data_IF_424072897350
#
_entry.id   IF_424072897350
#
_cell.length_a   1.000
_cell.length_b   1.000
_cell.length_c   1.000
_cell.angle_alpha   90.00
_cell.angle_beta   90.00
_cell.angle_gamma   90.00
#
_symmetry.space_group_name_H-M   'P 1'
#
loop_
_entity.id
_entity.type
_entity.pdbx_description
1 polymer ?
#
# COMPACT_ATOMS: atom_id res chain seq x y z
N UNK A 1 6.62 -10.46 -41.38
CA UNK A 1 7.28 -9.21 -42.25
C UNK A 1 7.73 -8.57 -41.71
N UNK A 2 9.34 -7.86 -41.67
CA UNK A 2 9.85 -7.32 -40.73
C UNK A 2 9.15 -5.49 -40.99
N UNK A 3 8.14 -4.67 -40.49
CA UNK A 3 7.95 -3.77 -41.05
C UNK A 3 9.12 -2.75 -40.70
N UNK A 4 9.63 -2.09 -41.65
CA UNK A 4 10.85 -1.08 -41.70
C UNK A 4 10.30 0.00 -40.69
N UNK A 5 10.60 -0.41 -39.45
CA UNK A 5 10.06 0.96 -38.74
C UNK A 5 11.62 2.37 -38.53
N UNK A 6 11.40 3.16 -39.32
CA UNK A 6 12.56 4.76 -39.17
C UNK A 6 12.16 5.35 -38.62
N UNK A 7 13.00 6.02 -37.90
CA UNK A 7 13.19 7.41 -37.02
C UNK A 7 12.45 7.47 -35.71
N UNK A 8 11.19 7.94 -35.58
CA UNK A 8 10.86 8.40 -34.28
C UNK A 8 9.68 7.10 -34.06
N UNK A 9 9.16 6.36 -35.00
CA UNK A 9 8.32 5.39 -35.18
C UNK A 9 9.06 4.04 -34.75
N UNK A 10 10.09 3.82 -35.23
CA UNK A 10 11.13 2.44 -34.91
C UNK A 10 11.51 2.90 -33.55
N UNK A 11 11.92 4.05 -32.82
CA UNK A 11 11.80 4.03 -31.78
C UNK A 11 11.07 3.95 -30.23
N UNK A 12 9.49 4.39 -30.99
CA UNK A 12 8.60 4.09 -30.09
C UNK A 12 8.24 2.36 -30.09
N UNK A 13 8.64 1.65 -31.45
CA UNK A 13 7.97 0.16 -30.98
C UNK A 13 9.05 -0.58 -30.36
N UNK A 14 10.46 -0.32 -30.53
CA UNK A 14 11.35 -0.49 -29.47
C UNK A 14 11.19 -0.17 -27.97
N UNK A 15 10.76 1.18 -27.81
CA UNK A 15 10.23 1.41 -26.18
C UNK A 15 9.19 0.45 -26.02
N UNK A 16 8.14 -0.10 -26.55
CA UNK A 16 6.84 -0.53 -26.68
C UNK A 16 7.26 -2.31 -26.23
N UNK A 17 8.36 -2.69 -26.98
CA UNK A 17 8.52 -4.03 -27.20
C UNK A 17 9.87 -4.31 -25.65
N UNK A 18 10.79 -3.69 -25.71
CA UNK A 18 11.28 -3.62 -24.27
C UNK A 18 10.75 -3.39 -22.87
N UNK A 19 9.81 -2.46 -22.92
CA UNK A 19 8.93 -2.45 -21.82
C UNK A 19 7.73 -3.18 -21.33
N UNK A 20 7.55 -4.35 -22.82
CA UNK A 20 6.46 -5.60 -22.64
C UNK A 20 7.78 -6.20 -21.83
N UNK A 21 8.72 -6.47 -22.35
CA UNK A 21 8.88 -7.47 -22.04
C UNK A 21 10.04 -7.19 -20.62
N UNK A 22 9.92 -6.16 -20.45
CA UNK A 22 10.35 -5.85 -18.56
C UNK A 22 8.82 -6.11 -17.95
N UNK A 23 8.35 -5.94 -17.98
CA UNK A 23 6.64 -6.27 -17.60
C UNK A 23 6.65 -7.93 -17.41
N UNK A 24 6.95 -8.72 -18.51
CA UNK A 24 6.92 -9.98 -18.41
C UNK A 24 7.82 -10.37 -17.50
N UNK A 25 8.90 -9.55 -17.50
CA UNK A 25 10.06 -10.75 -16.51
C UNK A 25 9.98 -9.87 -15.24
N UNK A 26 9.32 -9.29 -14.75
CA UNK A 26 8.85 -8.78 -13.82
C UNK A 26 7.50 -9.34 -13.09
N UNK A 27 6.70 -9.98 -14.08
CA UNK A 27 5.64 -10.46 -13.38
C UNK A 27 6.11 -11.86 -13.37
N UNK A 28 7.04 -13.16 -13.79
CA UNK A 28 7.95 -13.94 -13.55
C UNK A 28 8.60 -13.73 -12.16
N UNK A 29 9.24 -13.06 -12.03
CA UNK A 29 9.86 -13.18 -10.56
C UNK A 29 9.35 -12.29 -9.39
N UNK A 30 8.09 -11.52 -9.48
CA UNK A 30 7.59 -11.18 -8.57
C UNK A 30 6.30 -10.95 -8.80
N UNK A 31 5.07 -11.58 -9.59
CA UNK A 31 3.72 -11.75 -9.53
C UNK A 31 3.26 -12.53 -8.61
N UNK A 32 3.95 -13.60 -8.26
CA UNK A 32 3.57 -14.43 -6.86
C UNK A 32 3.08 -13.35 -5.84
N UNK A 33 3.62 -12.01 -5.44
CA UNK A 33 3.65 -10.89 -4.75
C UNK A 33 2.54 -10.00 -4.58
N UNK A 34 1.66 -9.94 -5.68
CA UNK A 34 0.84 -9.35 -6.29
C UNK A 34 -0.60 -10.16 -7.20
N UNK A 35 -0.65 -10.68 -6.02
CA UNK A 35 -2.12 -11.69 -6.59
C UNK A 35 -2.93 -11.15 -7.01
N UNK A 36 -4.08 -11.31 -7.90
CA UNK A 36 -5.11 -10.95 -8.26
C UNK A 36 -6.37 -12.03 -6.94
N UNK A 37 -7.56 -11.31 -6.93
CA UNK A 37 -8.53 -11.38 -6.00
C UNK A 37 -9.69 -11.67 -6.53
N UNK A 38 -10.16 -12.92 -6.17
CA UNK A 38 -11.34 -13.80 -6.62
C UNK A 38 -12.57 -13.30 -5.68
N UNK A 39 -13.99 -12.56 -6.65
CA UNK A 39 -15.04 -12.38 -5.94
C UNK A 39 -15.42 -13.96 -5.56
N UNK A 40 -15.24 -14.34 -4.37
CA UNK A 40 -15.97 -15.73 -4.28
C UNK A 40 -17.55 -15.49 -3.23
N UNK A 41 -18.29 -16.85 -3.61
CA UNK A 41 -19.75 -16.52 -2.78
C UNK A 41 -19.50 -15.78 -1.54
N UNK A 42 -18.53 -16.00 -0.52
CA UNK A 42 -18.49 -15.51 0.88
C UNK A 42 -18.46 -14.44 0.90
N UNK A 43 -17.40 -13.34 -0.33
CA UNK A 43 -16.99 -12.14 -0.34
C UNK A 43 -18.78 -11.53 -0.97
N UNK A 44 -19.43 -12.62 -1.88
CA UNK A 44 -20.54 -11.71 -2.02
C UNK A 44 -21.71 -11.66 -1.01
N UNK A 45 -21.95 -12.60 -0.06
CA UNK A 45 -22.76 -12.85 0.94
C UNK A 45 -22.34 -11.70 1.97
N UNK A 46 -21.04 -11.40 2.36
CA UNK A 46 -21.17 -10.22 3.06
C UNK A 46 -20.82 -8.75 2.21
N UNK A 47 -21.02 -8.56 0.85
CA UNK A 47 -20.66 -7.67 -0.35
C UNK A 47 -21.86 -7.75 -0.96
N UNK A 48 -23.20 -7.57 -1.09
CA UNK A 48 -23.74 -8.05 -2.19
C UNK A 48 -23.60 -6.85 -3.62
N UNK A 49 -23.42 -5.86 -3.19
CA UNK A 49 -22.82 -4.99 -4.18
C UNK A 49 -21.74 -5.22 -5.23
N UNK A 50 -21.21 -7.07 -5.07
CA UNK A 50 -20.27 -7.44 -5.62
C UNK A 50 -20.69 -8.24 -6.11
N UNK A 51 -22.04 -8.25 -6.45
CA UNK A 51 -22.94 -9.49 -7.05
C UNK A 51 -22.53 -10.00 -8.72
N UNK A 52 -21.89 -8.44 -9.39
CA UNK A 52 -22.25 -8.84 -10.51
C UNK A 52 -20.08 -8.76 -10.60
N UNK A 53 -19.20 -9.03 -10.03
CA UNK A 53 -17.96 -10.35 -10.45
C UNK A 53 -18.02 -11.20 -9.50
N UNK A 54 -18.97 -11.41 -9.11
CA UNK A 54 -19.17 -13.15 -8.95
C UNK A 54 -18.05 -13.93 -9.73
N UNK A 55 -17.07 -14.87 -9.39
CA UNK A 55 -16.58 -15.47 -9.40
C UNK A 55 -15.46 -14.87 -10.60
N UNK A 56 -15.44 -13.62 -10.90
CA UNK A 56 -14.15 -12.77 -11.46
C UNK A 56 -12.96 -12.73 -10.55
N UNK A 57 -12.07 -12.68 -11.75
CA UNK A 57 -10.50 -12.44 -10.51
C UNK A 57 -10.08 -11.05 -10.84
N UNK A 58 -10.68 -9.88 -10.14
CA UNK A 58 -9.64 -8.43 -10.64
C UNK A 58 -8.23 -8.53 -9.62
N UNK A 59 -7.94 -7.24 -10.37
CA UNK A 59 -6.49 -6.70 -10.32
C UNK A 59 -6.53 -6.06 -9.25
N UNK A 60 -6.00 -6.40 -8.50
CA UNK A 60 -5.39 -5.20 -7.12
C UNK A 60 -4.62 -3.68 -7.57
N UNK A 61 -5.57 -2.97 -7.92
CA UNK A 61 -4.67 -1.45 -8.36
C UNK A 61 -3.84 -1.16 -6.76
N UNK A 62 -3.73 -1.04 -5.65
CA UNK A 62 -3.15 -0.87 -4.44
C UNK A 62 -3.82 -1.39 -3.52
N UNK A 63 -2.86 -1.41 -2.22
CA UNK A 63 -2.52 -1.51 -0.49
C UNK A 63 -2.63 -0.19 -0.23
N UNK A 64 -3.76 -0.02 0.91
CA UNK A 64 -3.59 1.20 1.62
C UNK A 64 -3.30 0.66 3.03
N UNK A 65 -2.04 1.04 3.35
CA UNK A 65 -1.43 1.05 4.74
C UNK A 65 -1.17 2.04 5.60
N UNK A 66 -1.53 1.83 6.38
CA UNK A 66 -1.06 2.94 7.56
C UNK A 66 0.19 2.81 8.48
N UNK A 67 0.56 3.65 9.15
CA UNK A 67 1.64 3.53 9.70
C UNK A 67 1.32 3.66 11.15
N UNK A 68 1.70 2.91 12.07
CA UNK A 68 1.38 2.08 13.44
C UNK A 68 2.15 2.61 14.51
N UNK A 69 2.23 3.16 16.15
CA UNK A 69 2.89 3.03 16.69
C UNK A 69 2.42 2.11 17.87
N UNK A 70 2.70 2.03 19.07
CA UNK A 70 2.65 0.99 20.40
C UNK A 70 1.80 1.57 20.67
N UNK A 71 0.45 1.63 21.78
CA UNK A 71 -0.09 2.25 22.57
C UNK A 71 0.37 2.66 23.52
N UNK A 72 0.48 3.55 23.89
CA UNK A 72 1.26 4.59 25.35
C UNK A 72 0.69 3.84 26.69
N UNK A 73 -0.80 2.84 26.62
CA UNK A 73 -1.34 2.53 28.06
C UNK A 73 -0.71 1.02 28.28
N UNK A 74 -0.18 0.53 29.63
CA UNK A 74 0.59 -0.57 29.61
C UNK A 74 -0.37 -1.18 29.55
N UNK A 75 -1.12 -1.69 29.41
CA UNK A 75 -2.55 -2.75 29.47
C UNK A 75 -3.03 -3.05 27.66
N UNK A 76 -2.70 -1.87 26.81
CA UNK A 76 -2.74 -2.16 25.32
C UNK A 76 -1.18 -2.18 24.92
N UNK A 77 -0.27 -2.24 25.41
CA UNK A 77 1.29 -1.94 24.96
C UNK A 77 1.50 -2.93 23.62
N UNK A 78 0.83 -4.16 23.45
CA UNK A 78 0.82 -4.94 22.50
C UNK A 78 0.15 -4.04 21.07
N UNK A 79 -0.50 -3.40 21.42
CA UNK A 79 -1.70 -3.02 20.22
C UNK A 79 -0.56 -2.01 19.23
N UNK A 80 -0.80 -2.44 17.99
CA UNK A 80 -0.42 -1.31 16.87
C UNK A 80 -1.23 -0.20 16.58
N UNK A 81 -1.34 0.88 17.13
CA UNK A 81 -2.16 2.39 17.05
C UNK A 81 -1.74 2.61 16.06
N UNK A 82 -2.84 2.66 14.85
CA UNK A 82 -3.18 3.16 13.46
C UNK A 82 -3.02 4.43 13.36
N UNK A 83 -2.04 5.27 12.54
CA UNK A 83 -2.01 7.17 12.57
C UNK A 83 -2.29 7.43 11.11
N UNK A 84 -4.02 7.62 11.29
CA UNK A 84 -4.86 7.46 10.25
C UNK A 84 -5.74 8.76 10.58
N UNK A 85 -5.59 9.96 9.48
CA UNK A 85 -6.11 10.93 9.99
C UNK A 85 -7.60 11.36 9.53
N UNK A 86 -7.93 9.97 8.08
CA UNK A 86 -9.12 9.98 7.61
C UNK A 86 -9.43 8.84 7.48
N UNK A 87 -10.85 7.97 7.90
CA UNK A 87 -10.67 6.70 7.47
C UNK A 87 -11.52 6.65 6.11
N UNK A 88 -12.25 7.89 5.44
CA UNK A 88 -13.13 8.13 4.08
C UNK A 88 -11.83 7.39 2.96
N UNK A 89 -12.39 6.46 2.02
CA UNK A 89 -11.50 5.92 1.22
C UNK A 89 -12.13 6.65 -0.38
N UNK A 90 -13.23 7.00 -0.08
CA UNK A 90 -13.99 7.67 -1.73
C UNK A 90 -15.42 8.77 -0.82
N UNK A 91 -15.40 9.76 -1.29
CA UNK A 91 -16.62 10.82 -0.82
C UNK A 91 -17.13 11.17 -2.26
N UNK A 92 -16.98 10.35 -3.21
CA UNK A 92 -18.01 10.51 -4.47
C UNK A 92 -19.12 9.56 -4.67
N UNK A 93 -20.07 10.61 -4.62
CA UNK A 93 -21.35 10.37 -4.94
C UNK A 93 -21.99 9.07 -5.24
N UNK A 94 -22.56 8.01 -4.93
CA UNK A 94 -23.11 7.03 -4.93
C UNK A 94 -21.63 6.04 -5.29
N UNK A 95 -20.33 5.99 -4.85
CA UNK A 95 -19.33 5.53 -4.98
C UNK A 95 -18.87 5.77 -3.69
N UNK A 96 -19.04 6.16 -2.34
CA UNK A 96 -18.70 6.33 -0.90
C UNK A 96 -18.02 5.03 -0.16
N UNK A 97 -17.57 5.11 0.46
CA UNK A 97 -16.53 3.97 0.91
C UNK A 97 -15.75 4.79 2.24
N UNK A 98 -15.40 3.91 3.34
CA UNK A 98 -14.29 4.23 4.44
C UNK A 98 -14.33 2.69 5.00
N UNK A 99 -13.40 2.63 5.68
CA UNK A 99 -12.98 2.14 6.70
C UNK A 99 -13.53 2.18 8.12
N UNK A 100 -13.56 0.78 8.54
CA UNK A 100 -14.35 1.03 10.07
C UNK A 100 -13.39 0.28 10.50
N UNK A 101 -12.80 0.99 11.92
CA UNK A 101 -11.63 0.10 12.51
C UNK A 101 -12.84 -0.49 13.73
N UNK A 102 -13.00 -1.82 13.55
CA UNK A 102 -13.77 -2.88 14.62
C UNK A 102 -12.75 -3.24 15.73
N UNK A 103 -13.33 -2.98 16.93
CA UNK A 103 -12.40 -3.12 17.90
C UNK A 103 -13.45 -4.63 18.74
N UNK A 104 -12.21 -5.27 19.22
CA UNK A 104 -12.58 -5.94 19.99
C UNK A 104 -11.93 -6.01 21.28
N UNK A 105 -11.69 -7.26 22.13
CA UNK A 105 -11.71 -6.83 23.42
C UNK A 105 -10.16 -5.93 23.96
N UNK A 106 -9.12 -6.55 23.01
CA UNK A 106 -7.63 -6.32 23.34
C UNK A 106 -6.85 -6.01 21.64
N UNK A 107 -8.13 -5.99 20.85
CA UNK A 107 -7.45 -5.69 19.45
C UNK A 107 -8.24 -5.17 18.76
N UNK A 108 -8.09 -5.01 17.44
CA UNK A 108 -8.85 -4.20 16.32
C UNK A 108 -8.51 -4.62 14.80
N UNK A 109 -10.06 -4.84 14.19
CA UNK A 109 -9.45 -5.12 12.65
C UNK A 109 -9.97 -3.71 12.00
N UNK A 110 -9.77 -4.05 10.56
CA UNK A 110 -10.28 -3.18 9.55
C UNK A 110 -11.08 -3.68 8.65
N UNK A 111 -12.49 -3.30 8.61
CA UNK A 111 -13.60 -3.40 7.62
C UNK A 111 -13.95 -2.70 6.42
N UNK A 112 -13.91 -2.71 5.05
CA UNK A 112 -14.39 -1.18 4.38
C UNK A 112 -15.47 -2.10 4.33
N UNK A 113 -16.38 -0.40 4.73
CA UNK A 113 -17.74 -0.14 4.45
C UNK A 113 -18.19 0.59 2.87
N UNK A 114 -19.35 0.28 2.66
CA UNK A 114 -20.01 1.33 1.78
C UNK A 114 -20.76 2.07 1.70
N UNK A 115 -20.89 3.35 0.99
CA UNK A 115 -22.01 4.35 1.43
C UNK A 115 -21.37 5.46 2.50
N UNK A 116 -22.10 6.28 3.10
CA UNK A 116 -21.49 7.51 3.68
C UNK A 116 -21.04 7.12 5.29
N UNK A 117 -19.91 7.51 5.46
CA UNK A 117 -19.20 7.57 6.67
C UNK A 117 -20.16 7.89 7.72
N UNK A 118 -20.98 7.58 8.77
CA UNK A 118 -21.43 7.55 9.65
C UNK A 118 -20.95 9.07 10.37
N UNK A 119 -21.58 10.17 10.92
CA UNK A 119 -21.20 11.40 11.90
C UNK A 119 -20.99 10.78 13.60
N UNK A 120 -21.18 9.69 13.34
CA UNK A 120 -21.02 9.16 15.62
C UNK A 120 -19.63 7.91 14.77
N UNK A 121 -18.93 8.00 13.83
CA UNK A 121 -17.61 6.87 13.46
C UNK A 121 -16.23 7.81 13.92
N UNK A 122 -15.46 7.18 14.10
CA UNK A 122 -14.40 8.11 14.08
C UNK A 122 -13.65 8.51 12.77
N UNK A 123 -13.48 9.69 12.59
CA UNK A 123 -12.83 10.26 11.31
C UNK A 123 -11.72 9.85 11.50
N UNK A 124 -11.00 10.06 12.17
CA UNK A 124 -9.40 9.22 11.82
C UNK A 124 -8.48 9.40 13.79
N UNK A 125 -7.62 8.58 13.63
CA UNK A 125 -6.66 8.98 15.38
C UNK A 125 -5.85 9.98 15.26
N UNK A 126 -5.14 10.50 13.96
CA UNK A 126 -4.46 11.69 13.81
C UNK A 126 -5.17 12.94 13.85
N UNK A 127 -4.84 13.92 14.72
CA UNK A 127 -5.57 15.56 14.45
C UNK A 127 -4.05 16.34 14.72
N UNK A 128 -4.55 17.27 14.40
CA UNK A 128 -4.06 18.46 14.36
C UNK A 128 -2.14 18.13 15.85
N UNK A 129 -2.74 17.74 16.61
CA UNK A 129 -2.14 17.97 18.09
C UNK A 129 -1.66 16.77 18.92
N UNK A 130 -2.11 15.80 17.94
CA UNK A 130 -1.40 14.46 18.32
C UNK A 130 -2.24 13.42 17.62
N UNK A 131 -2.33 11.95 18.07
CA UNK A 131 -3.46 11.13 17.74
C UNK A 131 -3.65 10.59 19.15
N UNK A 132 -4.45 9.74 19.13
CA UNK A 132 -5.44 8.72 20.35
C UNK A 132 -5.70 7.63 19.79
N UNK A 133 -5.09 6.78 21.07
CA UNK A 133 -5.29 5.26 20.67
C UNK A 133 -6.47 4.74 20.69
N UNK A 134 -6.63 3.98 19.43
CA UNK A 134 -7.72 3.29 19.39
C UNK A 134 -9.07 2.65 19.93
N UNK A 135 -8.18 1.83 20.92
CA UNK A 135 -8.51 0.95 21.90
C UNK A 135 -8.87 1.53 23.40
N UNK A 136 -7.42 2.49 23.74
CA UNK A 136 -7.26 3.10 25.40
C UNK A 136 -8.20 4.31 25.46
N UNK A 137 -8.46 4.90 24.14
CA UNK A 137 -8.69 6.38 24.12
C UNK A 137 -7.49 7.33 24.42
N UNK A 138 -5.98 6.90 24.91
CA UNK A 138 -5.12 7.62 25.47
C UNK A 138 -4.60 8.45 24.20
N UNK A 139 -4.43 9.78 24.74
CA UNK A 139 -3.63 10.84 24.04
C UNK A 139 -2.16 10.08 23.65
N UNK A 140 -2.02 10.57 22.44
CA UNK A 140 -0.45 10.18 21.64
C UNK A 140 -0.26 11.05 21.40
N UNK A 141 0.64 12.48 22.10
CA UNK A 141 1.43 13.34 21.75
C UNK A 141 2.44 13.27 20.13
N UNK A 142 2.97 13.97 19.41
CA UNK A 142 3.82 14.22 18.10
C UNK A 142 4.70 14.00 18.84
N UNK A 143 5.53 14.66 20.04
CA UNK A 143 6.94 13.61 20.74
C UNK A 143 6.79 12.41 21.13
N UNK A 144 5.68 11.23 21.77
CA UNK A 144 5.97 10.53 21.75
C UNK A 144 5.97 9.41 20.19
N UNK A 145 4.96 10.11 19.37
CA UNK A 145 4.90 9.56 18.08
C UNK A 145 6.13 9.59 17.43
N UNK A 146 6.55 10.40 17.60
CA UNK A 146 8.50 10.66 16.96
C UNK A 146 9.30 10.06 17.64
N UNK A 147 9.37 9.81 19.31
CA UNK A 147 10.33 8.58 19.77
C UNK A 147 9.78 7.54 19.21
N UNK A 148 8.95 6.54 19.49
CA UNK A 148 8.38 5.68 18.49
C UNK A 148 9.52 5.09 17.62
N UNK A 149 8.77 6.31 16.63
CA UNK A 149 9.55 6.00 15.14
C UNK A 149 11.17 6.05 15.51
N UNK A 150 11.87 7.08 16.03
CA UNK A 150 13.13 7.46 16.30
C UNK A 150 13.87 5.85 16.84
N UNK A 151 12.90 5.15 17.96
CA UNK A 151 13.41 4.01 18.33
C UNK A 151 13.50 3.00 17.49
N UNK A 152 12.43 2.66 16.19
CA UNK A 152 12.67 1.64 15.69
C UNK A 152 11.34 0.95 15.54
N UNK A 153 10.50 1.51 16.53
CA UNK A 153 9.43 0.78 16.76
C UNK A 153 7.92 1.42 15.79
N UNK A 154 8.20 1.85 14.76
CA UNK A 154 7.17 2.54 14.05
C UNK A 154 6.95 1.11 12.93
N UNK A 155 5.90 1.04 13.14
CA UNK A 155 4.98 -0.66 12.02
C UNK A 155 4.35 -0.19 10.73
N UNK A 156 3.57 -1.14 10.47
CA UNK A 156 2.39 -0.61 9.20
C UNK A 156 1.42 -1.78 9.38
N UNK A 157 0.41 -1.37 9.03
CA UNK A 157 -0.70 -2.21 9.11
C UNK A 157 -1.59 -1.90 8.02
N UNK A 158 -2.29 -3.29 7.12
CA UNK A 158 -3.05 -2.73 6.01
C UNK A 158 -4.44 -2.52 6.19
N UNK A 159 -5.25 -1.24 5.87
CA UNK A 159 -5.91 -0.81 5.96
C UNK A 159 -7.47 -1.50 4.74
N UNK A 160 -7.31 -1.42 3.67
CA UNK A 160 -8.18 -1.80 2.47
C UNK A 160 -7.10 -1.96 1.18
N UNK A 161 -7.75 -3.09 0.73
CA UNK A 161 -7.43 -3.38 -0.50
C UNK A 161 -8.38 -2.64 -2.28
N UNK A 162 -7.85 -2.36 -2.87
CA UNK A 162 -8.68 -1.88 -3.74
C UNK A 162 -8.55 -1.89 -5.11
N UNK A 163 -9.33 -2.67 -5.96
CA UNK A 163 -9.54 -3.55 -6.96
C UNK A 163 -9.84 -2.54 -8.31
N UNK A 164 -9.91 -3.15 -9.46
CA UNK A 164 -10.20 -2.65 -11.12
C UNK A 164 -11.42 -3.46 -10.85
N UNK A 165 -12.43 -2.16 -11.01
CA UNK A 165 -13.91 -2.78 -11.19
C UNK A 165 -14.49 -2.14 -12.52
N UNK A 166 -15.35 -3.11 -13.26
CA UNK A 166 -15.77 -2.46 -14.32
C UNK A 166 -16.57 -1.04 -14.41
N UNK A 167 -16.49 -1.00 -13.48
CA UNK A 167 -17.09 0.56 -13.35
C UNK A 167 -16.50 1.49 -12.09
N UNK A 168 -15.19 1.40 -11.86
CA UNK A 168 -14.73 1.92 -10.89
C UNK A 168 -14.34 1.31 -10.35
N UNK A 169 -13.27 1.70 -9.22
CA UNK A 169 -12.42 1.29 -7.66
C UNK A 169 -13.54 0.52 -7.52
N UNK A 170 -12.93 -0.92 -6.48
CA UNK A 170 -13.54 -1.81 -5.81
C UNK A 170 -12.65 -1.55 -4.31
N UNK A 171 -13.14 -1.47 -3.19
CA UNK A 171 -12.82 -1.79 -1.85
C UNK A 171 -12.93 -2.75 -1.23
N UNK A 172 -12.31 -3.26 -0.76
CA UNK A 172 -12.12 -4.59 0.16
C UNK A 172 -11.35 -4.51 1.46
N UNK A 173 -11.74 -5.33 2.56
CA UNK A 173 -11.05 -5.55 3.82
C UNK A 173 -9.85 -6.32 3.41
N UNK A 174 -8.92 -5.76 4.17
CA UNK A 174 -7.65 -6.67 4.53
C UNK A 174 -7.88 -8.04 4.78
N UNK A 175 -7.33 -9.32 4.41
CA UNK A 175 -7.34 -10.37 4.93
C UNK A 175 -6.14 -10.98 5.42
N UNK A 176 -5.75 -11.36 6.46
CA UNK A 176 -4.45 -11.99 7.57
C UNK A 176 -3.30 -12.54 5.97
N UNK A 177 -4.03 -13.08 5.54
CA UNK A 177 -2.96 -13.72 4.09
C UNK A 177 -2.50 -12.81 3.35
N UNK A 178 -3.40 -12.02 3.17
CA UNK A 178 -2.42 -10.16 2.04
C UNK A 178 -2.10 -9.77 2.85
N UNK A 179 -2.12 -9.92 4.37
CA UNK A 179 -0.53 -8.68 5.07
C UNK A 179 0.39 -9.45 5.33
N UNK A 180 0.08 -10.98 5.38
CA UNK A 180 1.65 -11.72 5.32
C UNK A 180 2.25 -12.44 3.79
N UNK A 181 1.35 -11.78 2.93
CA UNK A 181 2.09 -12.07 1.77
C UNK A 181 2.96 -11.13 1.42
N UNK A 182 2.31 -9.76 1.94
CA UNK A 182 3.13 -8.10 1.87
C UNK A 182 4.11 -8.31 2.63
N UNK A 183 4.08 -8.68 3.72
CA UNK A 183 5.19 -8.99 5.02
C UNK A 183 6.12 -9.98 4.45
N UNK A 184 5.87 -11.42 3.56
CA UNK A 184 7.07 -11.91 3.23
C UNK A 184 8.01 -11.25 2.44
N UNK A 185 7.52 -10.34 1.61
CA UNK A 185 8.65 -10.01 0.59
C UNK A 185 10.04 -9.32 1.49
N UNK A 186 10.89 -9.46 0.52
CA UNK A 186 12.14 -9.20 1.14
C UNK A 186 13.31 -8.95 -0.37
N UNK A 187 13.23 -7.27 0.27
CA UNK A 187 13.92 -6.96 -1.55
C UNK A 187 15.71 -7.08 -1.21
N UNK A 188 16.13 -7.34 -2.28
CA UNK A 188 17.65 -7.58 -2.10
C UNK A 188 18.89 -6.73 -2.07
N UNK A 189 18.44 -5.59 -2.28
CA UNK A 189 18.79 -4.09 -1.85
C UNK A 189 18.07 -3.04 -1.65
N UNK A 190 18.17 -2.09 -1.29
CA UNK A 190 17.27 -0.55 -1.19
C UNK A 190 18.54 0.49 -1.22
N UNK A 191 17.52 1.87 -1.29
CA UNK A 191 18.19 3.24 -1.38
C UNK A 191 18.99 3.30 -0.23
N UNK A 192 19.87 3.45 0.15
CA UNK A 192 20.51 4.19 1.63
C UNK A 192 20.46 5.34 1.10
N UNK A 193 20.74 6.13 0.88
CA UNK A 193 20.75 7.59 0.47
C UNK A 193 19.90 8.11 1.42
N UNK A 194 20.76 9.31 2.17
CA UNK A 194 20.47 10.11 3.48
C UNK A 194 19.23 11.05 2.81
N UNK A 195 17.64 10.90 3.75
CA UNK A 195 16.94 12.20 3.23
C UNK A 195 17.28 13.17 3.67
N UNK A 196 16.63 14.49 2.94
CA UNK A 196 17.05 15.53 3.23
C UNK A 196 17.14 16.06 4.65
N UNK A 197 17.79 16.79 5.06
CA UNK A 197 17.70 17.42 6.67
C UNK A 197 16.99 18.92 6.53
N UNK A 198 15.83 18.92 6.30
CA UNK A 198 14.97 20.33 6.45
C UNK A 198 13.74 20.16 7.43
N UNK A 199 14.07 20.83 8.68
CA UNK A 199 13.30 20.58 9.78
C UNK A 199 11.86 21.24 9.45
N UNK A 200 11.70 22.68 8.53
CA UNK A 200 11.18 23.30 8.39
C UNK A 200 9.53 22.35 7.58
N UNK A 201 10.17 21.84 6.07
CA UNK A 201 9.78 21.47 5.15
C UNK A 201 9.11 20.18 4.86
N UNK A 202 10.72 19.04 5.37
CA UNK A 202 10.36 17.72 5.08
C UNK A 202 10.96 17.38 6.80
N UNK A 203 9.67 16.72 7.37
CA UNK A 203 9.15 16.24 8.50
C UNK A 203 9.77 14.85 8.86
N UNK A 204 9.80 13.54 7.79
CA UNK A 204 9.74 12.42 7.43
C UNK A 204 10.79 11.86 8.65
N UNK A 205 12.41 12.42 8.67
CA UNK A 205 13.45 11.73 9.59
C UNK A 205 12.84 12.19 10.85
N UNK A 206 11.80 12.51 11.09
CA UNK A 206 12.06 12.98 12.91
C UNK A 206 10.78 11.62 13.17
N UNK A 207 10.41 11.15 12.57
CA UNK A 207 9.80 9.56 12.62
C UNK A 207 10.51 8.82 12.57
N UNK A 208 11.66 8.87 12.47
CA UNK A 208 12.87 7.69 12.15
C UNK A 208 12.97 6.82 10.64
N UNK A 209 12.44 7.40 9.92
CA UNK A 209 12.77 7.33 8.64
C UNK A 209 14.21 8.52 7.74
N UNK A 210 15.55 7.92 7.98
CA UNK A 210 16.84 8.29 7.82
C UNK A 210 16.89 8.56 6.48
N UNK A 211 16.66 7.53 5.44
CA UNK A 211 16.81 7.10 4.04
C UNK A 211 15.57 6.75 3.33
N UNK A 212 16.05 6.90 1.84
CA UNK A 212 14.86 6.73 0.77
C UNK A 212 13.90 5.62 0.78
N UNK A 213 15.21 4.44 1.28
CA UNK A 213 14.43 2.89 1.63
C UNK A 213 13.36 2.96 2.77
N UNK A 214 13.57 3.85 3.89
CA UNK A 214 12.51 3.74 4.92
C UNK A 214 10.99 4.26 4.04
N UNK A 215 11.10 5.27 3.15
CA UNK A 215 10.50 5.61 2.53
C UNK A 215 8.81 4.63 2.20
N UNK A 216 9.00 3.11 1.72
CA UNK A 216 8.97 2.63 1.45
C UNK A 216 8.32 0.94 2.37
N UNK A 217 7.18 0.71 1.97
CA UNK A 217 7.00 -1.16 2.39
C UNK A 217 8.08 -2.05 1.77
N UNK A 218 8.44 -3.34 2.64
CA UNK A 218 8.92 -4.69 1.41
C UNK A 218 8.87 -4.68 0.38
N UNK A 219 7.33 -5.32 0.32
CA UNK A 219 6.88 -5.15 -0.86
C UNK A 219 7.26 -4.09 -1.96
N UNK A 220 6.70 -2.98 -1.60
CA UNK A 220 7.46 -2.05 -2.60
C UNK A 220 8.73 -1.58 -3.04
N UNK A 221 9.53 -1.99 -2.18
CA UNK A 221 11.31 -2.06 -2.37
C UNK A 221 11.38 -3.05 -3.36
N UNK A 222 11.42 -4.72 -3.37
CA UNK A 222 11.01 -5.90 -3.86
C UNK A 222 10.59 -5.14 -5.33
N UNK A 223 9.34 -4.10 -5.62
CA UNK A 223 8.78 -3.71 -6.91
C UNK A 223 10.10 -3.14 -7.53
N UNK A 224 10.31 -1.61 -6.89
CA UNK A 224 11.05 -1.14 -7.74
C UNK A 224 12.59 -1.18 -7.66
N UNK A 225 13.28 -1.96 -6.74
CA UNK A 225 14.46 -2.70 -7.25
C UNK A 225 14.37 -3.92 -8.32
N UNK A 226 13.30 -4.47 -8.42
CA UNK A 226 13.25 -5.57 -9.84
C UNK A 226 13.28 -4.60 -11.09
N UNK A 227 12.52 -3.50 -10.89
CA UNK A 227 12.29 -2.83 -12.43
C UNK A 227 13.47 -1.66 -12.41
N UNK A 228 14.17 -1.56 -11.36
CA UNK A 228 15.26 -0.84 -11.91
C UNK A 228 16.72 -1.90 -12.07
N UNK A 229 16.95 -3.23 -11.70
CA UNK A 229 17.53 -4.29 -12.17
C UNK A 229 17.34 -4.60 -13.57
N UNK A 230 15.93 -4.50 -14.18
CA UNK A 230 15.71 -5.08 -14.95
C UNK A 230 16.06 -3.82 -16.41
N UNK A 231 15.86 -2.49 -16.07
CA UNK A 231 16.69 -1.45 -16.97
C UNK A 231 17.90 -1.64 -17.46
N UNK A 232 19.02 -2.12 -16.52
CA UNK A 232 20.37 -2.56 -16.74
C UNK A 232 19.83 -3.72 -17.76
N UNK A 233 19.13 -4.74 -17.81
CA UNK A 233 19.06 -5.69 -18.47
C UNK A 233 18.59 -5.57 -19.60
N UNK A 234 17.49 -4.92 -19.84
CA UNK A 234 17.18 -4.24 -20.66
C UNK A 234 18.10 -3.25 -21.72
N UNK A 235 19.21 -2.78 -20.89
CA UNK A 235 19.97 -1.83 -21.64
C UNK A 235 21.30 -3.23 -22.76
N UNK A 236 21.50 -4.22 -21.85
CA UNK A 236 22.50 -5.14 -22.30
C UNK A 236 21.89 -5.72 -23.56
N UNK A 237 20.29 -6.28 -23.45
CA UNK A 237 19.52 -6.85 -24.47
C UNK A 237 19.85 -5.95 -25.44
N UNK A 238 19.67 -4.55 -25.84
CA UNK A 238 19.09 -3.27 -26.81
C UNK A 238 20.51 -3.58 -27.51
N UNK A 239 21.45 -3.33 -26.68
CA UNK A 239 22.75 -3.83 -27.38
C UNK A 239 23.47 -4.62 -28.01
N UNK A 240 22.81 -5.51 -27.76
CA UNK A 240 22.70 -7.27 -28.17
C UNK A 240 22.24 -6.39 -29.23
N UNK A 241 20.66 -6.67 -29.34
CA UNK A 241 19.99 -6.17 -30.23
C UNK A 241 20.43 -5.63 -31.69
N UNK A 242 21.33 -4.41 -31.45
CA UNK A 242 21.95 -3.93 -32.25
C UNK A 242 23.09 -4.08 -33.06
N UNK A 243 23.56 -5.06 -32.73
CA UNK A 243 24.96 -5.80 -33.55
C UNK A 243 24.56 -6.62 -34.82
#
# INVERSE_FOLDING_TARGET
MFENWQGSKGLAEDVRRYGYWMREEAFKRIGHLYPKVTITDDIVAERPDLEQYRGDELTVITWLWTRTVKSPNPVFSHVDVPLVRSFVLSSKKGKEAWVKPVIDTDSYHFEVRIGKMPTDEIEGTVVRTGGTCILSKSAMPFTYIRSEGKAGRMSERLMAVVLEGKGGRVYLSPTQEMMELALSAKPKWRPEHALPINPRDFKTPNYGMSCFGDLFTSRQLVALTTFSDLIQEARLQIINDAK
#
